data_IF_805451182923
#
_entry.id   IF_805451182923
#
_cell.length_a   1.000
_cell.length_b   1.000
_cell.length_c   1.000
_cell.angle_alpha   90.00
_cell.angle_beta   90.00
_cell.angle_gamma   90.00
#
_symmetry.space_group_name_H-M   'P 1'
#
loop_
_entity.id
_entity.type
_entity.pdbx_description
1 polymer ?
#
# COMPACT_ATOMS: atom_id res chain seq x y z
N UNK A 1 16.25 16.45 -45.00
CA UNK A 1 15.10 15.48 -45.30
C UNK A 1 14.80 14.60 -43.69
N UNK A 2 16.16 14.43 -42.79
CA UNK A 2 15.92 13.49 -41.58
C UNK A 2 14.95 14.26 -40.66
N UNK A 3 15.14 15.29 -40.68
CA UNK A 3 14.39 15.75 -39.38
C UNK A 3 13.02 15.81 -39.62
N UNK A 4 12.34 15.92 -41.05
CA UNK A 4 11.00 16.21 -41.56
C UNK A 4 10.44 14.70 -41.35
N UNK A 5 11.85 13.68 -41.52
CA UNK A 5 11.25 12.27 -41.59
C UNK A 5 10.79 11.98 -39.98
N UNK A 6 11.27 12.55 -39.17
CA UNK A 6 11.15 12.75 -37.60
C UNK A 6 10.21 13.19 -37.08
N UNK A 7 9.96 14.33 -37.79
CA UNK A 7 8.45 15.27 -37.17
C UNK A 7 7.34 14.50 -37.59
N UNK A 8 7.01 13.98 -38.73
CA UNK A 8 6.33 12.66 -39.58
C UNK A 8 5.83 11.97 -38.44
N UNK A 9 6.86 10.58 -37.75
CA UNK A 9 7.28 9.98 -37.21
C UNK A 9 6.55 9.96 -36.01
N UNK A 10 6.86 11.34 -35.49
CA UNK A 10 6.71 11.70 -33.98
C UNK A 10 5.45 12.05 -34.22
N UNK A 11 4.60 12.40 -35.17
CA UNK A 11 3.34 12.66 -34.80
C UNK A 11 2.29 11.61 -35.16
N UNK A 12 3.08 10.52 -35.91
CA UNK A 12 1.99 9.54 -36.07
C UNK A 12 2.37 8.33 -34.28
N UNK A 13 3.36 8.64 -33.98
CA UNK A 13 3.83 7.96 -32.80
C UNK A 13 2.37 8.75 -31.79
N UNK A 14 3.08 9.79 -31.67
CA UNK A 14 2.10 10.54 -30.49
C UNK A 14 0.53 10.34 -30.66
N UNK A 15 -0.15 10.35 -31.95
CA UNK A 15 -1.44 10.02 -32.57
C UNK A 15 -1.78 8.64 -31.49
N UNK A 16 -0.97 7.69 -32.23
CA UNK A 16 -1.07 6.23 -31.47
C UNK A 16 -1.19 6.17 -30.11
N UNK A 17 -0.05 6.55 -29.33
CA UNK A 17 -0.14 6.92 -27.80
C UNK A 17 -1.57 7.39 -27.66
N UNK A 18 -1.64 8.26 -27.95
CA UNK A 18 -3.40 9.20 -27.40
C UNK A 18 -4.40 7.56 -27.69
N UNK A 19 -4.76 7.52 -28.74
CA UNK A 19 -5.59 6.50 -29.05
C UNK A 19 -5.45 5.20 -28.23
N UNK A 20 -4.52 5.05 -27.99
CA UNK A 20 -4.21 3.64 -27.15
C UNK A 20 -4.45 3.93 -25.69
N UNK A 21 -3.89 4.95 -25.23
CA UNK A 21 -4.18 5.72 -24.05
C UNK A 21 -5.75 6.29 -24.27
N UNK A 22 -6.44 6.13 -24.92
CA UNK A 22 -7.89 6.34 -24.82
C UNK A 22 -9.31 4.71 -24.39
N UNK A 23 -8.44 4.17 -25.71
CA UNK A 23 -8.83 2.91 -25.35
C UNK A 23 -8.27 1.94 -24.11
N UNK A 24 -7.07 1.94 -23.33
CA UNK A 24 -6.98 1.51 -22.73
C UNK A 24 -7.29 1.88 -20.91
N UNK A 25 -7.80 3.62 -21.08
CA UNK A 25 -8.46 3.90 -20.03
C UNK A 25 -9.75 3.27 -20.15
N UNK A 26 -10.53 3.59 -21.36
CA UNK A 26 -11.75 3.38 -21.36
C UNK A 26 -11.77 1.98 -20.71
N UNK A 27 -11.38 0.57 -21.00
CA UNK A 27 -11.12 -0.60 -20.22
C UNK A 27 -10.91 -0.49 -19.04
N UNK A 28 -9.81 0.47 -18.52
CA UNK A 28 -9.58 0.52 -16.91
C UNK A 28 -10.52 1.06 -16.41
N UNK A 29 -11.03 2.01 -16.39
CA UNK A 29 -12.17 3.15 -16.49
C UNK A 29 -13.32 2.20 -16.07
N UNK A 30 -13.36 1.26 -17.46
CA UNK A 30 -14.79 0.02 -16.73
C UNK A 30 -14.57 -0.66 -16.00
N UNK A 31 -13.48 -1.08 -16.02
CA UNK A 31 -12.86 -2.78 -15.01
C UNK A 31 -12.74 -1.28 -13.32
N UNK A 32 -12.06 -0.36 -13.12
CA UNK A 32 -12.30 0.27 -12.06
C UNK A 32 -13.64 0.58 -11.05
N UNK A 33 -14.97 0.83 -12.13
CA UNK A 33 -16.58 0.66 -11.79
C UNK A 33 -16.72 -0.53 -11.53
N UNK A 34 -16.50 -1.50 -12.02
CA UNK A 34 -17.18 -2.75 -11.82
C UNK A 34 -16.39 -3.47 -10.56
N UNK A 35 -14.96 -2.71 -10.32
CA UNK A 35 -14.24 -3.61 -8.74
C UNK A 35 -14.60 -2.77 -7.91
N UNK A 36 -15.09 -1.62 -7.56
CA UNK A 36 -15.39 -0.86 -6.51
C UNK A 36 -16.01 -1.96 -5.83
N UNK A 37 -16.92 -2.18 -6.02
CA UNK A 37 -17.70 -3.66 -4.51
C UNK A 37 -16.64 -4.71 -4.63
N UNK A 38 -15.71 -5.07 -5.92
CA UNK A 38 -14.81 -6.16 -5.12
C UNK A 38 -13.87 -6.07 -4.44
N UNK A 39 -13.06 -4.99 -4.59
CA UNK A 39 -12.00 -4.21 -3.74
C UNK A 39 -12.24 -4.23 -2.54
N UNK A 40 -13.85 -3.26 -2.29
CA UNK A 40 -14.17 -3.38 -0.75
C UNK A 40 -14.50 -5.17 -0.07
N UNK A 41 -14.80 -5.68 -0.86
CA UNK A 41 -14.74 -7.22 -0.12
C UNK A 41 -13.80 -8.14 0.11
N UNK A 42 -12.64 -7.41 -0.87
CA UNK A 42 -11.29 -8.12 -0.74
C UNK A 42 -10.47 -7.78 0.42
N UNK A 43 -10.94 -6.57 0.62
CA UNK A 43 -10.07 -5.32 1.34
C UNK A 43 -10.95 -5.48 2.91
N UNK A 44 -12.38 -6.02 2.81
CA UNK A 44 -12.39 -6.42 4.46
C UNK A 44 -11.91 -7.53 4.81
N UNK A 45 -11.75 -8.78 3.99
CA UNK A 45 -11.61 -10.05 3.91
C UNK A 45 -9.79 -10.03 4.75
N UNK A 46 -8.92 -9.26 3.57
CA UNK A 46 -7.60 -9.29 4.30
C UNK A 46 -7.54 -8.74 5.13
N UNK A 47 -8.69 -7.09 5.55
CA UNK A 47 -8.60 -7.04 7.09
C UNK A 47 -9.02 -7.66 7.77
N UNK A 48 -10.02 -8.73 8.10
CA UNK A 48 -10.08 -9.92 8.86
C UNK A 48 -8.95 -10.91 9.04
N UNK A 49 -8.33 -11.02 8.27
CA UNK A 49 -7.33 -11.75 7.97
C UNK A 49 -5.85 -11.57 8.62
N UNK A 50 -5.52 -9.96 8.57
CA UNK A 50 -4.71 -9.29 8.97
C UNK A 50 -5.22 -9.34 10.50
N UNK A 51 -6.43 -9.15 11.11
CA UNK A 51 -6.96 -8.82 12.53
C UNK A 51 -7.05 -10.09 13.00
N UNK A 52 -7.24 -11.39 12.35
CA UNK A 52 -6.95 -12.66 12.96
C UNK A 52 -5.38 -12.94 12.76
N UNK A 53 -4.62 -12.67 11.88
CA UNK A 53 -2.96 -12.39 12.41
C UNK A 53 -2.86 -11.85 13.44
N UNK A 54 -3.09 -10.43 13.34
CA UNK A 54 -2.41 -10.07 14.90
C UNK A 54 -3.24 -10.28 15.93
N UNK A 55 -4.20 -11.54 16.04
CA UNK A 55 -5.14 -11.48 17.33
C UNK A 55 -4.67 -12.94 17.30
N UNK A 56 -4.22 -13.85 16.47
CA UNK A 56 -3.45 -15.21 16.47
C UNK A 56 -1.86 -14.58 17.08
N UNK A 57 -1.27 -13.43 16.71
CA UNK A 57 0.32 -13.33 17.02
C UNK A 57 0.35 -12.82 18.15
N UNK A 58 -1.02 -12.52 19.24
CA UNK A 58 -0.59 -11.77 20.39
C UNK A 58 -0.58 -13.44 21.70
N UNK A 59 -0.75 -14.18 21.07
CA UNK A 59 -1.22 -15.61 21.87
C UNK A 59 -0.13 -16.14 21.68
N UNK A 60 1.25 -16.37 21.43
CA UNK A 60 2.06 -17.65 21.37
C UNK A 60 3.58 -17.13 21.34
N UNK A 61 4.21 -16.44 21.79
CA UNK A 61 5.46 -16.25 22.11
C UNK A 61 5.20 -16.21 24.03
N UNK A 62 5.49 -17.46 24.38
CA UNK A 62 6.22 -17.40 25.61
C UNK A 62 7.97 -16.73 26.06
N UNK A 63 7.91 -15.46 25.59
CA UNK A 63 8.91 -14.56 26.24
C UNK A 63 8.58 -14.17 27.72
N UNK A 64 9.95 -14.84 28.74
CA UNK A 64 9.65 -14.44 29.90
C UNK A 64 10.00 -13.30 30.26
N UNK A 65 8.65 -12.11 30.57
CA UNK A 65 8.83 -11.22 30.25
C UNK A 65 9.02 -10.77 31.60
N UNK A 66 10.92 -10.19 31.96
CA UNK A 66 11.09 -9.67 32.95
C UNK A 66 10.73 -8.71 33.39
N UNK A 67 9.63 -8.89 34.16
CA UNK A 67 8.95 -7.31 34.71
C UNK A 67 9.73 -6.53 35.66
N UNK A 68 10.17 -5.60 34.43
CA UNK A 68 10.97 -4.66 35.11
C UNK A 68 10.41 -3.85 36.16
N UNK A 69 10.39 -4.23 37.56
CA UNK A 69 9.64 -3.04 38.54
C UNK A 69 10.85 -1.80 38.69
N UNK A 70 10.14 -0.52 37.97
CA UNK A 70 10.90 0.78 37.68
C UNK A 70 10.92 0.90 39.25
N UNK A 71 12.28 1.17 39.70
CA UNK A 71 13.05 1.37 40.56
C UNK A 71 13.47 3.08 40.45
N UNK A 72 12.66 4.02 40.95
CA UNK A 72 12.23 5.66 40.21
C UNK A 72 14.06 6.16 41.25
N UNK A 73 14.81 6.65 40.68
CA UNK A 73 16.06 6.71 41.42
C UNK A 73 15.99 8.38 41.77
N UNK A 74 15.17 8.96 41.76
CA UNK A 74 14.76 10.31 41.82
C UNK A 74 14.64 10.29 43.32
N UNK A 75 14.20 9.40 44.27
CA UNK A 75 14.41 9.29 45.71
C UNK A 75 15.92 8.97 46.49
N UNK A 76 16.86 9.27 46.11
CA UNK A 76 18.50 9.68 46.83
C UNK A 76 18.24 10.95 47.66
N UNK A 77 17.82 10.60 48.71
CA UNK A 77 17.83 11.71 49.94
C UNK A 77 19.36 11.85 49.68
N UNK A 78 20.00 13.26 49.79
CA UNK A 78 21.29 13.21 50.29
C UNK A 78 20.83 13.26 51.71
N UNK A 79 22.19 12.66 52.30
CA UNK A 79 22.55 12.64 53.75
C UNK A 79 22.29 11.72 54.54
N UNK A 80 23.60 11.09 54.73
CA UNK A 80 24.14 10.61 55.87
C UNK A 80 25.94 11.13 55.92
#
# INVERSE_FOLDING_TARGET
MKNFIASVVALVIGFFTITFAAVMGLFIGIAALIAKPFIKKRMTAAYEEALKQQGYQTQQQSGSTIDGEFEDVTKRPAMQ
#
